data_IF_376069330592
#
_entry.id   IF_376069330592
#
_cell.length_a   1.000
_cell.length_b   1.000
_cell.length_c   1.000
_cell.angle_alpha   90.00
_cell.angle_beta   90.00
_cell.angle_gamma   90.00
#
_symmetry.space_group_name_H-M   'P 1'
#
loop_
_entity.id
_entity.type
_entity.pdbx_description
1 polymer ?
#
# COMPACT_ATOMS: atom_id res chain seq x y z
N UNK A 1 2.74 -9.08 -0.06
CA UNK A 1 1.48 -8.08 0.18
C UNK A 1 1.44 -7.87 1.74
N UNK A 2 0.89 -6.40 1.85
CA UNK A 2 0.84 -5.91 3.26
C UNK A 2 -0.69 -5.51 3.59
N UNK A 3 -0.96 -5.94 4.28
CA UNK A 3 -2.99 -6.02 4.65
C UNK A 3 -2.81 -5.17 5.75
N UNK A 4 -3.68 -3.90 5.36
CA UNK A 4 -4.04 -3.10 6.43
C UNK A 4 -5.42 -2.81 6.61
N UNK A 5 -5.70 -3.36 6.42
CA UNK A 5 -7.39 -3.78 6.70
C UNK A 5 -7.42 -3.49 8.16
N UNK A 6 -6.78 -3.67 9.39
CA UNK A 6 -7.39 -3.30 10.63
C UNK A 6 -6.11 -1.89 11.19
N UNK A 7 -5.37 -1.36 10.06
CA UNK A 7 -4.64 -0.25 10.63
C UNK A 7 -5.64 0.97 10.26
N UNK A 8 -5.85 1.67 11.08
CA UNK A 8 -6.71 3.46 11.21
C UNK A 8 -6.34 4.63 10.44
N UNK A 9 -4.63 4.12 11.25
CA UNK A 9 -3.68 5.50 10.68
C UNK A 9 -2.35 4.84 10.33
N UNK A 10 -1.69 5.66 9.16
CA UNK A 10 -0.81 5.61 9.10
C UNK A 10 -0.05 7.17 9.28
N UNK A 11 1.75 7.67 9.00
CA UNK A 11 2.15 8.54 8.96
C UNK A 11 3.14 8.73 8.18
N UNK A 12 4.20 9.96 8.06
CA UNK A 12 4.79 9.74 7.26
C UNK A 12 6.27 8.68 7.50
N UNK A 13 6.12 8.11 8.44
CA UNK A 13 7.25 7.23 9.26
C UNK A 13 7.06 5.99 8.32
N UNK A 14 5.77 5.56 8.75
CA UNK A 14 4.83 4.50 8.09
C UNK A 14 5.15 5.03 6.33
N UNK A 15 5.05 5.15 5.86
CA UNK A 15 5.25 5.52 4.28
C UNK A 15 6.70 5.40 3.42
N UNK A 16 7.42 6.35 4.54
CA UNK A 16 8.80 6.04 4.22
C UNK A 16 9.47 4.48 4.26
N UNK A 17 8.91 3.69 5.15
CA UNK A 17 8.89 2.24 5.18
C UNK A 17 8.82 1.79 3.86
N UNK A 18 7.31 1.68 3.39
CA UNK A 18 7.02 1.11 2.22
C UNK A 18 7.92 1.62 1.60
N UNK A 19 8.00 3.06 1.06
CA UNK A 19 8.52 3.57 0.04
C UNK A 19 9.75 2.58 -0.10
N UNK A 20 10.49 2.36 0.85
CA UNK A 20 11.64 1.48 0.90
C UNK A 20 11.22 0.10 0.64
N UNK A 21 10.80 -0.34 1.20
CA UNK A 21 9.79 -1.68 0.72
C UNK A 21 9.91 -1.88 -0.56
N UNK A 22 8.79 -1.02 -0.99
CA UNK A 22 8.49 -1.24 -2.64
C UNK A 22 9.77 -1.31 -3.74
N UNK A 23 11.04 -0.08 -3.29
CA UNK A 23 12.04 0.07 -3.78
C UNK A 23 13.05 -1.37 -4.08
N UNK A 24 12.84 -1.90 -2.72
CA UNK A 24 13.98 -3.14 -2.56
C UNK A 24 13.38 -4.18 -3.49
N UNK A 25 12.30 -4.74 -3.38
CA UNK A 25 10.82 -5.31 -3.73
C UNK A 25 11.32 -5.06 -5.50
N UNK A 26 11.46 -4.20 -6.28
CA UNK A 26 11.26 -3.73 -7.60
C UNK A 26 12.57 -4.39 -8.09
N UNK A 27 13.99 -4.14 -7.27
CA UNK A 27 15.07 -4.57 -7.28
C UNK A 27 15.48 -6.35 -7.71
N UNK A 28 14.32 -6.43 -7.34
CA UNK A 28 14.02 -8.57 -7.26
C UNK A 28 12.88 -8.78 -8.20
N UNK A 29 12.71 -7.88 -9.11
CA UNK A 29 11.75 -8.10 -10.24
C UNK A 29 10.18 -8.30 -9.30
N UNK A 30 9.99 -8.00 -8.20
CA UNK A 30 8.47 -8.16 -7.55
C UNK A 30 7.91 -7.08 -7.40
N UNK A 31 6.37 -7.44 -7.09
CA UNK A 31 5.55 -6.05 -6.94
C UNK A 31 5.03 -6.69 -5.41
N UNK A 32 4.63 -4.74 -4.91
CA UNK A 32 3.85 -4.82 -3.70
C UNK A 32 2.45 -4.41 -3.80
N UNK A 33 1.74 -5.44 -3.51
CA UNK A 33 0.47 -5.09 -3.03
C UNK A 33 0.22 -4.96 -1.54
N UNK A 34 -0.49 -3.61 -2.03
CA UNK A 34 -1.17 -2.95 -0.69
C UNK A 34 -2.81 -3.17 -0.51
N UNK A 35 -3.72 -3.91 0.58
CA UNK A 35 -4.60 -3.70 1.06
C UNK A 35 -5.33 -2.85 2.28
N UNK A 36 -5.73 -2.01 1.71
CA UNK A 36 -6.13 -0.73 2.42
C UNK A 36 -7.41 -0.51 2.75
N UNK A 37 -8.50 -0.43 3.99
CA UNK A 37 -9.74 -0.63 4.00
C UNK A 37 -10.40 0.80 4.71
N UNK A 38 -9.31 1.20 5.48
CA UNK A 38 -9.98 2.28 6.13
C UNK A 38 -10.02 3.62 5.26
N UNK A 39 -10.83 4.67 5.27
CA UNK A 39 -10.91 5.56 4.32
C UNK A 39 -9.78 6.59 5.31
N UNK A 40 -9.23 6.90 6.24
CA UNK A 40 -7.82 7.66 6.74
C UNK A 40 -6.92 7.48 6.02
N UNK A 41 -6.90 5.98 6.25
CA UNK A 41 -5.24 5.48 5.51
C UNK A 41 -5.35 5.83 4.20
N UNK A 42 -6.77 5.64 3.70
CA UNK A 42 -6.73 6.16 1.96
C UNK A 42 -6.67 6.92 1.43
N UNK A 43 -6.92 8.56 2.82
CA UNK A 43 -6.79 9.21 2.13
C UNK A 43 -5.44 9.97 2.49
N UNK A 44 -4.61 9.55 3.42
CA UNK A 44 -3.13 9.86 4.09
C UNK A 44 -2.68 9.84 1.97
N UNK A 45 -2.78 8.31 1.81
CA UNK A 45 -2.49 8.16 0.58
C UNK A 45 -2.55 8.53 -0.34
N UNK A 46 -3.49 8.84 -0.84
CA UNK A 46 -4.21 9.99 -1.66
C UNK A 46 -3.49 11.65 -1.40
N UNK A 47 -3.71 11.82 -0.39
CA UNK A 47 -2.81 13.37 0.16
C UNK A 47 -1.68 13.37 -0.67
N UNK A 48 -0.88 12.47 -0.36
CA UNK A 48 0.96 12.09 -0.67
C UNK A 48 0.65 11.70 -1.79
N UNK A 49 0.07 11.34 -2.66
CA UNK A 49 0.37 10.94 -4.25
C UNK A 49 0.59 9.39 -4.14
N UNK A 50 0.86 8.76 -2.73
CA UNK A 50 1.12 7.13 -3.07
C UNK A 50 0.07 6.64 -3.30
N UNK A 51 -1.15 6.11 -4.17
CA UNK A 51 -2.18 5.59 -4.77
C UNK A 51 -1.31 5.81 -6.27
N UNK A 52 -0.61 6.33 -6.77
CA UNK A 52 -0.04 6.48 -8.10
C UNK A 52 1.36 5.50 -8.06
N UNK A 53 1.60 5.19 -6.71
CA UNK A 53 3.21 4.69 -6.60
C UNK A 53 3.01 2.79 -6.45
N UNK A 54 1.65 2.85 -5.42
CA UNK A 54 1.36 1.10 -4.93
C UNK A 54 0.49 0.81 -5.79
N UNK A 55 0.01 -0.48 -5.96
CA UNK A 55 -0.75 -1.35 -6.23
C UNK A 55 -1.69 -1.18 -5.06
N UNK A 56 -2.85 -0.73 -4.59
CA UNK A 56 -3.63 -0.22 -3.54
C UNK A 56 -5.09 -1.09 -4.15
N UNK A 57 -5.31 -1.66 -3.07
CA UNK A 57 -6.67 -2.65 -3.24
C UNK A 57 -7.54 -2.42 -1.98
N UNK A 58 -8.95 -2.64 -2.17
CA UNK A 58 -9.96 -2.36 -0.80
C UNK A 58 -10.05 -3.59 -0.18
N UNK A 59 -9.82 -4.58 -1.01
CA UNK A 59 -9.97 -6.04 -0.38
C UNK A 59 -8.68 -6.99 -0.67
N UNK A 60 -8.55 -8.14 -0.01
CA UNK A 60 -7.60 -9.35 0.03
C UNK A 60 -7.96 -10.02 -1.53
N UNK A 61 -9.41 -10.12 -1.96
CA UNK A 61 -9.69 -10.94 -2.82
C UNK A 61 -9.70 -9.98 -4.22
N UNK A 62 -9.87 -8.65 -4.23
CA UNK A 62 -9.10 -8.21 -5.28
C UNK A 62 -7.87 -7.99 -5.50
N UNK A 63 -7.06 -7.94 -4.63
CA UNK A 63 -5.46 -7.93 -4.72
C UNK A 63 -5.08 -9.11 -4.80
N UNK A 64 -5.26 -10.45 -5.03
CA UNK A 64 -5.50 -12.07 -5.49
C UNK A 64 -6.12 -12.12 -6.79
N UNK A 65 -6.80 -11.37 -7.57
CA UNK A 65 -7.81 -11.68 -8.37
C UNK A 65 -6.50 -11.17 -9.57
N UNK A 66 -5.68 -9.77 -9.55
CA UNK A 66 -4.60 -8.85 -10.46
C UNK A 66 -3.06 -10.44 -9.94
N UNK A 67 -2.59 -10.51 -10.81
CA UNK A 67 -1.44 -11.02 -11.14
C UNK A 67 -0.30 -10.28 -11.40
#
# INVERSE_FOLDING_TARGET
MADLSQCEFIDSTFISVLVTALKTINKKNGSLKIIAAHSNVQSVLDLTGMVKVFQIYKTREEALSVF
#
